data_IF_717365903065
#
_entry.id   IF_717365903065
#
_cell.length_a   1.000
_cell.length_b   1.000
_cell.length_c   1.000
_cell.angle_alpha   90.00
_cell.angle_beta   90.00
_cell.angle_gamma   90.00
#
_symmetry.space_group_name_H-M   'P 1'
#
loop_
_entity.id
_entity.type
_entity.pdbx_description
1 polymer ?
#
# COMPACT_ATOMS: atom_id res chain seq x y z
N UNK A 1 -11.61 -25.47 -58.94
CA UNK A 1 -10.93 -25.44 -58.08
C UNK A 1 -11.47 -24.07 -57.56
N UNK A 2 -11.86 -24.35 -56.17
CA UNK A 2 -12.43 -23.93 -55.41
C UNK A 2 -11.83 -22.45 -54.61
N UNK A 3 -12.19 -21.74 -54.03
CA UNK A 3 -11.51 -20.12 -53.68
C UNK A 3 -11.56 -20.24 -52.05
N UNK A 4 -11.23 -21.71 -51.54
CA UNK A 4 -11.62 -21.79 -50.49
C UNK A 4 -10.49 -22.16 -49.91
N UNK A 5 -8.94 -22.10 -50.24
CA UNK A 5 -8.35 -22.71 -50.12
C UNK A 5 -6.61 -21.01 -50.05
N UNK A 6 -7.81 -20.10 -49.27
CA UNK A 6 -6.33 -19.38 -48.60
C UNK A 6 -5.85 -19.05 -47.33
N UNK A 7 -4.97 -19.80 -47.28
CA UNK A 7 -4.18 -19.41 -45.35
C UNK A 7 -5.10 -18.38 -44.11
N UNK A 8 -5.47 -17.28 -45.39
CA UNK A 8 -5.86 -16.19 -44.50
C UNK A 8 -7.32 -16.09 -43.68
N UNK A 9 -8.44 -17.38 -44.22
CA UNK A 9 -9.51 -17.75 -44.01
C UNK A 9 -9.51 -19.13 -42.82
N UNK A 10 -8.28 -19.73 -43.05
CA UNK A 10 -8.62 -21.03 -42.20
C UNK A 10 -7.53 -20.77 -40.75
N UNK A 11 -7.05 -19.81 -40.48
CA UNK A 11 -6.25 -19.37 -39.06
C UNK A 11 -7.51 -18.61 -38.29
N UNK A 12 -8.51 -18.70 -38.81
CA UNK A 12 -9.27 -17.93 -37.81
C UNK A 12 -10.19 -19.20 -36.76
N UNK A 13 -9.72 -19.00 -35.15
CA UNK A 13 -9.95 -19.90 -34.14
C UNK A 13 -11.32 -20.25 -33.66
N UNK A 14 -12.11 -18.87 -34.11
CA UNK A 14 -13.71 -19.16 -33.78
C UNK A 14 -14.41 -19.37 -35.17
N UNK A 15 -13.85 -19.62 -36.37
CA UNK A 15 -14.17 -20.52 -37.74
C UNK A 15 -15.24 -19.41 -38.34
N UNK A 16 -15.29 -18.02 -37.96
CA UNK A 16 -15.49 -17.08 -38.99
C UNK A 16 -14.72 -16.71 -39.62
N UNK A 17 -15.73 -16.76 -41.65
CA UNK A 17 -15.36 -16.45 -42.55
C UNK A 17 -14.96 -14.48 -42.70
N UNK A 18 -13.67 -14.40 -42.48
CA UNK A 18 -12.98 -12.87 -42.53
C UNK A 18 -13.61 -11.89 -43.98
N UNK A 19 -13.97 -12.55 -44.78
CA UNK A 19 -14.38 -11.65 -45.68
C UNK A 19 -15.67 -11.37 -45.79
N UNK A 20 -16.52 -11.80 -44.89
CA UNK A 20 -18.41 -11.24 -44.67
C UNK A 20 -17.59 -9.84 -43.86
N UNK A 21 -16.84 -9.73 -43.51
CA UNK A 21 -16.22 -8.16 -42.44
C UNK A 21 -16.23 -8.35 -40.98
N UNK A 22 -16.92 -7.46 -40.53
CA UNK A 22 -16.28 -7.57 -39.25
C UNK A 22 -18.24 -8.26 -38.37
N UNK A 23 -17.49 -9.72 -37.81
CA UNK A 23 -18.76 -10.26 -36.96
C UNK A 23 -18.22 -10.37 -35.95
N UNK A 24 -19.06 -10.72 -35.19
CA UNK A 24 -19.50 -10.53 -33.28
C UNK A 24 -18.49 -11.20 -32.89
N UNK A 25 -18.31 -13.11 -33.26
CA UNK A 25 -17.36 -13.66 -32.91
C UNK A 25 -15.91 -13.17 -33.44
N UNK A 26 -15.89 -12.12 -33.85
CA UNK A 26 -14.36 -11.65 -33.77
C UNK A 26 -13.52 -11.56 -32.54
N UNK A 27 -12.85 -12.05 -31.91
CA UNK A 27 -11.66 -12.12 -30.63
C UNK A 27 -10.83 -10.75 -30.98
N UNK A 28 -10.50 -10.93 -32.24
CA UNK A 28 -9.12 -9.93 -32.23
C UNK A 28 -7.72 -10.44 -31.73
N UNK A 29 -7.33 -11.34 -32.25
CA UNK A 29 -6.50 -12.23 -32.16
C UNK A 29 -5.15 -12.20 -32.98
N UNK A 30 -5.54 -10.84 -34.29
CA UNK A 30 -4.22 -11.20 -35.07
C UNK A 30 -4.43 -11.76 -36.36
N UNK A 31 -4.59 -13.28 -35.88
CA UNK A 31 -4.06 -14.72 -36.57
C UNK A 31 -4.29 -14.30 -38.14
N UNK A 32 -5.36 -13.76 -38.45
CA UNK A 32 -5.76 -13.74 -39.85
C UNK A 32 -4.64 -12.59 -40.65
N UNK A 33 -4.55 -11.94 -40.53
CA UNK A 33 -3.78 -10.50 -40.10
C UNK A 33 -2.44 -11.30 -40.59
N UNK A 34 -1.81 -11.69 -39.88
CA UNK A 34 -0.19 -12.41 -39.87
C UNK A 34 -0.20 -13.12 -40.88
N UNK A 35 -1.21 -14.13 -41.36
CA UNK A 35 -0.95 -15.18 -42.33
C UNK A 35 -1.26 -14.67 -43.35
N UNK A 36 -2.32 -13.64 -43.42
CA UNK A 36 -2.42 -12.98 -44.92
C UNK A 36 -1.15 -12.19 -45.11
N UNK A 37 -0.47 -11.23 -44.13
CA UNK A 37 0.57 -10.91 -44.55
C UNK A 37 1.67 -11.84 -45.30
N UNK A 38 2.29 -13.00 -44.35
CA UNK A 38 2.72 -13.78 -45.34
C UNK A 38 2.47 -14.35 -46.45
N UNK A 39 1.12 -14.54 -47.16
CA UNK A 39 0.99 -14.61 -48.29
C UNK A 39 1.17 -13.33 -49.55
N UNK A 40 0.59 -12.14 -48.72
CA UNK A 40 1.08 -11.00 -49.64
C UNK A 40 2.43 -11.32 -49.82
N UNK A 41 3.44 -11.17 -49.10
CA UNK A 41 5.06 -11.05 -48.71
C UNK A 41 5.58 -11.77 -49.83
N UNK A 42 4.98 -13.72 -50.39
CA UNK A 42 5.24 -14.59 -51.18
C UNK A 42 5.11 -14.10 -52.72
N UNK A 43 3.84 -13.66 -52.26
CA UNK A 43 3.07 -12.77 -53.78
C UNK A 43 3.72 -11.16 -54.41
N UNK A 44 4.59 -10.57 -53.58
CA UNK A 44 5.18 -9.19 -53.60
C UNK A 44 4.19 -7.73 -53.50
N UNK A 45 2.54 -8.26 -53.18
CA UNK A 45 2.12 -7.35 -52.78
C UNK A 45 2.04 -6.59 -51.00
N UNK A 46 1.78 -5.54 -51.15
CA UNK A 46 2.03 -4.36 -50.23
C UNK A 46 1.02 -5.34 -48.97
N UNK A 47 2.15 -5.30 -47.78
CA UNK A 47 0.77 -6.01 -46.79
C UNK A 47 -0.27 -5.16 -46.49
N UNK A 48 -1.33 -5.68 -45.79
CA UNK A 48 -2.43 -4.84 -44.54
C UNK A 48 -3.60 -4.67 -45.53
N UNK A 49 -3.40 -6.02 -45.87
CA UNK A 49 -4.87 -6.13 -47.13
C UNK A 49 -6.04 -6.73 -45.94
N UNK A 50 -5.81 -7.08 -44.48
CA UNK A 50 -6.62 -7.20 -43.23
C UNK A 50 -5.68 -6.50 -42.08
N UNK A 51 -6.48 -5.29 -41.26
CA UNK A 51 -5.88 -4.36 -40.65
C UNK A 51 -6.50 -3.83 -38.99
N UNK A 52 -5.72 -3.82 -37.99
CA UNK A 52 -7.10 -2.86 -36.91
C UNK A 52 -6.67 -1.14 -37.03
N UNK A 53 -7.94 -1.22 -38.10
CA UNK A 53 -8.35 0.37 -38.20
C UNK A 53 -9.36 0.28 -38.14
N UNK A 54 -9.97 1.67 -38.31
CA UNK A 54 -11.30 2.28 -38.23
C UNK A 54 -11.98 1.90 -40.06
N UNK A 55 -13.21 1.86 -39.63
CA UNK A 55 -14.24 1.54 -41.09
C UNK A 55 -13.83 3.52 -41.80
N UNK A 56 -13.71 4.05 -41.24
CA UNK A 56 -13.74 5.65 -41.66
C UNK A 56 -12.20 5.70 -42.44
N UNK A 57 -11.35 4.67 -41.88
CA UNK A 57 -9.66 4.84 -42.23
C UNK A 57 -9.59 4.16 -43.43
N UNK A 58 -10.25 3.05 -43.13
CA UNK A 58 -10.34 1.65 -44.49
C UNK A 58 -11.47 2.76 -45.85
N UNK A 59 -12.55 2.99 -45.75
CA UNK A 59 -13.17 3.31 -46.96
C UNK A 59 -13.47 4.94 -46.99
N UNK A 60 -13.36 6.06 -46.08
CA UNK A 60 -13.74 7.55 -46.31
C UNK A 60 -12.01 7.60 -46.32
N UNK A 61 -11.21 7.41 -46.33
CA UNK A 61 -9.58 7.35 -46.15
C UNK A 61 -9.31 8.81 -45.07
N UNK A 62 -10.25 9.22 -44.03
CA UNK A 62 -10.23 9.94 -43.47
C UNK A 62 -8.83 9.51 -42.61
N UNK A 63 -8.30 10.54 -41.81
CA UNK A 63 -7.19 10.21 -40.87
C UNK A 63 -7.37 9.74 -39.36
N UNK A 64 -6.68 8.96 -38.74
CA UNK A 64 -7.16 8.74 -37.42
C UNK A 64 -6.23 9.81 -36.54
N UNK A 65 -7.33 10.38 -36.10
CA UNK A 65 -7.03 11.38 -34.88
C UNK A 65 -6.72 10.59 -33.34
N UNK A 66 -5.58 10.39 -33.78
CA UNK A 66 -4.68 9.79 -32.53
C UNK A 66 -4.84 10.85 -31.26
N UNK A 67 -4.54 12.18 -31.22
CA UNK A 67 -4.34 13.70 -30.44
C UNK A 67 -5.86 14.10 -30.29
N UNK A 68 -6.62 13.15 -29.73
CA UNK A 68 -7.92 13.57 -28.75
C UNK A 68 -7.84 13.88 -27.57
N UNK A 69 -8.66 15.67 -27.66
CA UNK A 69 -8.85 16.10 -26.23
C UNK A 69 -8.94 15.47 -25.03
N UNK A 70 -10.18 14.26 -25.46
CA UNK A 70 -10.36 13.46 -24.40
C UNK A 70 -9.03 12.00 -23.81
N UNK A 71 -8.29 11.44 -24.83
CA UNK A 71 -7.21 10.75 -24.08
C UNK A 71 -6.50 11.52 -23.22
N UNK A 72 -6.31 12.73 -23.50
CA UNK A 72 -5.32 13.94 -23.01
C UNK A 72 -6.33 14.03 -20.88
N UNK A 73 -7.38 14.03 -21.25
CA UNK A 73 -8.36 14.18 -19.73
C UNK A 73 -7.87 12.72 -19.16
N UNK A 74 -8.25 11.20 -19.78
CA UNK A 74 -8.34 10.56 -19.40
C UNK A 74 -6.83 9.84 -18.85
N UNK A 75 -5.44 10.30 -18.89
CA UNK A 75 -4.04 10.32 -18.71
C UNK A 75 -4.03 11.28 -17.77
N UNK A 76 -4.76 12.46 -17.86
CA UNK A 76 -4.30 13.09 -16.65
C UNK A 76 -5.11 12.62 -15.01
N UNK A 77 -6.69 12.06 -15.58
CA UNK A 77 -7.13 11.83 -14.14
C UNK A 77 -6.66 10.01 -13.73
N UNK A 78 -5.77 9.36 -15.02
CA UNK A 78 -4.92 8.35 -14.57
C UNK A 78 -3.86 8.74 -13.47
N UNK A 79 -3.21 9.62 -14.12
CA UNK A 79 -1.95 10.19 -13.37
C UNK A 79 -2.42 10.89 -12.27
N UNK A 80 -3.56 11.18 -11.84
CA UNK A 80 -4.34 11.73 -10.32
C UNK A 80 -3.77 10.61 -9.53
N UNK A 81 -4.99 9.83 -9.74
CA UNK A 81 -5.11 8.84 -9.08
C UNK A 81 -4.12 7.69 -8.72
N UNK A 82 -2.70 7.56 -9.48
CA UNK A 82 -1.39 6.78 -9.75
C UNK A 82 -0.67 7.92 -8.64
N UNK A 83 -0.73 8.80 -9.16
CA UNK A 83 0.22 9.85 -7.64
C UNK A 83 -0.75 10.09 -7.04
N UNK A 84 -2.08 10.01 -6.16
CA UNK A 84 -2.62 9.73 -4.85
C UNK A 84 -2.31 8.22 -4.57
N UNK A 85 -1.97 7.21 -4.80
CA UNK A 85 -1.92 5.84 -4.36
C UNK A 85 0.14 6.27 -4.40
N UNK A 86 0.63 6.88 -4.93
CA UNK A 86 1.89 6.95 -4.98
C UNK A 86 2.66 7.71 -2.95
N UNK A 87 1.78 8.76 -2.92
CA UNK A 87 1.53 9.85 -2.33
C UNK A 87 0.78 8.75 -0.73
N UNK A 88 -0.20 8.29 -1.22
CA UNK A 88 -0.26 7.15 -0.13
C UNK A 88 0.23 6.11 0.65
N UNK A 89 1.31 5.67 -0.30
CA UNK A 89 2.01 4.53 -0.41
C UNK A 89 3.48 5.16 1.09
N UNK A 90 3.75 6.06 -0.09
CA UNK A 90 5.23 7.04 0.35
C UNK A 90 4.48 7.78 1.82
N UNK A 91 3.09 7.98 2.62
CA UNK A 91 3.26 8.66 4.08
C UNK A 91 2.33 7.67 4.39
N UNK A 92 2.80 6.01 4.39
CA UNK A 92 2.71 5.20 5.42
C UNK A 92 3.42 4.85 6.33
N UNK A 93 3.18 5.30 7.75
CA UNK A 93 3.92 5.69 9.00
C UNK A 93 4.42 4.24 9.48
N UNK A 94 5.94 3.80 9.37
CA UNK A 94 6.55 2.78 9.28
C UNK A 94 6.82 1.92 10.50
N UNK A 95 6.62 2.80 11.82
CA UNK A 95 6.65 2.71 12.78
C UNK A 95 4.81 2.74 13.49
N UNK A 96 4.32 1.61 13.98
CA UNK A 96 3.25 2.14 15.13
C UNK A 96 3.22 1.34 16.08
N UNK A 97 2.91 2.02 17.14
CA UNK A 97 3.05 2.07 18.89
C UNK A 97 0.97 2.10 19.27
N UNK A 98 0.77 0.93 20.11
CA UNK A 98 -0.37 1.09 20.43
C UNK A 98 -0.04 0.79 22.09
N UNK A 99 -0.91 1.51 22.75
CA UNK A 99 -0.76 1.86 24.05
C UNK A 99 -2.07 1.42 25.26
N UNK A 100 -1.74 -0.07 25.48
CA UNK A 100 -3.15 -0.28 26.29
C UNK A 100 -2.65 -0.33 27.56
N UNK A 101 -3.42 -0.47 28.26
CA UNK A 101 -3.39 0.00 30.05
C UNK A 101 -4.24 -1.52 30.54
N UNK A 102 -3.84 -2.00 31.40
CA UNK A 102 -4.46 -3.40 31.47
C UNK A 102 -5.48 -3.04 32.97
N UNK A 103 -6.96 -3.24 32.37
CA UNK A 103 -8.17 -2.97 32.77
C UNK A 103 -8.07 -3.45 34.53
N UNK A 104 -7.21 -5.15 34.08
CA UNK A 104 -7.50 -5.67 35.32
C UNK A 104 -6.47 -5.62 36.55
N UNK A 105 -5.85 -4.53 36.29
CA UNK A 105 -4.46 -4.22 37.67
C UNK A 105 -4.70 -2.85 37.88
N UNK A 106 -5.19 -2.81 38.76
CA UNK A 106 -5.19 -1.60 40.10
C UNK A 106 -4.22 -1.18 40.29
N UNK A 107 -4.29 0.20 40.08
CA UNK A 107 -2.94 0.90 40.66
C UNK A 107 -2.16 0.75 41.81
N UNK A 108 -0.90 0.06 41.89
CA UNK A 108 -0.41 -0.66 42.96
C UNK A 108 0.24 -0.23 43.72
N UNK A 109 0.51 -0.07 45.03
CA UNK A 109 1.57 0.73 45.71
C UNK A 109 3.30 -0.42 45.66
N UNK A 110 4.05 0.31 45.18
CA UNK A 110 5.16 -0.29 45.33
C UNK A 110 6.09 -0.10 47.04
N UNK A 111 6.94 -1.13 47.21
CA UNK A 111 7.65 -1.27 48.82
C UNK A 111 8.10 0.20 48.91
N UNK A 112 8.68 0.94 47.97
CA UNK A 112 8.95 2.14 48.26
C UNK A 112 7.94 3.49 48.32
N UNK A 113 6.57 2.90 48.41
CA UNK A 113 5.75 3.59 48.69
C UNK A 113 5.12 4.65 47.25
N UNK A 114 5.86 4.26 46.04
CA UNK A 114 5.72 4.62 44.77
C UNK A 114 4.31 4.51 44.24
N UNK A 115 3.40 5.16 43.40
CA UNK A 115 2.25 4.62 42.73
C UNK A 115 2.69 4.35 41.44
N UNK A 116 2.69 2.67 41.19
CA UNK A 116 2.67 1.97 39.96
C UNK A 116 1.73 1.72 39.43
N UNK A 117 1.35 2.49 37.55
CA UNK A 117 0.71 1.84 36.67
C UNK A 117 1.41 0.90 35.55
N UNK A 118 0.76 -0.38 35.39
CA UNK A 118 1.31 -0.76 34.41
C UNK A 118 0.47 -0.58 32.76
N UNK A 119 1.18 -0.52 31.69
CA UNK A 119 1.03 -0.78 30.33
C UNK A 119 1.23 -2.03 29.72
N UNK A 120 0.83 -2.09 28.62
CA UNK A 120 1.34 -2.97 27.50
C UNK A 120 1.07 -2.34 26.16
N UNK A 121 2.33 -2.23 26.05
CA UNK A 121 2.97 -1.42 24.80
C UNK A 121 3.07 -2.60 23.68
N UNK A 122 2.53 -2.34 22.47
CA UNK A 122 2.46 -3.00 21.12
C UNK A 122 3.26 -2.57 20.25
N UNK A 123 4.15 -2.65 20.05
CA UNK A 123 5.17 -2.25 19.00
C UNK A 123 4.80 -2.60 17.62
N UNK A 124 5.20 -2.18 15.92
CA UNK A 124 4.62 -3.18 14.98
C UNK A 124 5.67 -2.22 14.21
N UNK A 125 6.81 -3.20 13.63
CA UNK A 125 7.44 -2.58 12.59
C UNK A 125 6.80 -2.84 11.18
N UNK A 126 6.48 -1.61 10.93
CA UNK A 126 6.09 -2.07 9.17
C UNK A 126 6.71 -1.66 8.32
N UNK A 127 8.00 -1.81 8.41
CA UNK A 127 9.36 -1.91 7.52
C UNK A 127 9.70 -3.14 6.91
N UNK A 128 10.73 -3.17 5.60
CA UNK A 128 10.97 -4.51 5.87
C UNK A 128 12.33 -4.88 5.45
N UNK A 129 12.82 -4.15 6.75
CA UNK A 129 14.42 -3.83 7.52
C UNK A 129 13.93 -4.42 9.18
N UNK A 130 14.97 -5.31 9.48
CA UNK A 130 15.11 -5.45 11.12
C UNK A 130 15.35 -3.68 11.81
N UNK A 131 14.53 -3.39 12.52
CA UNK A 131 15.32 -2.47 13.32
C UNK A 131 15.39 -2.51 15.06
N UNK A 132 15.90 -1.87 15.61
CA UNK A 132 15.82 -1.55 17.20
C UNK A 132 15.28 0.04 17.42
N UNK A 133 14.49 -0.53 18.40
CA UNK A 133 13.59 0.22 18.97
C UNK A 133 13.58 0.52 20.04
N UNK A 134 13.78 2.42 20.75
CA UNK A 134 14.66 2.60 22.41
C UNK A 134 13.09 3.46 22.30
N UNK A 135 12.21 2.98 24.10
CA UNK A 135 10.80 3.29 24.38
C UNK A 135 11.37 4.62 25.46
N UNK A 136 11.20 5.52 25.57
CA UNK A 136 11.62 6.44 26.49
C UNK A 136 9.84 7.77 26.67
N UNK A 137 10.15 7.85 28.05
CA UNK A 137 8.83 8.81 28.71
C UNK A 137 9.09 10.19 28.47
N UNK A 138 8.33 10.80 27.94
CA UNK A 138 8.37 12.37 28.02
C UNK A 138 8.74 12.72 29.21
N UNK A 139 9.90 13.55 29.48
CA UNK A 139 9.95 14.32 31.01
C UNK A 139 9.33 15.02 31.82
N UNK A 140 8.65 14.24 32.81
CA UNK A 140 7.51 14.55 33.96
C UNK A 140 7.76 14.83 34.87
N UNK A 141 7.41 15.82 36.06
CA UNK A 141 8.36 15.69 36.90
C UNK A 141 7.70 14.44 37.71
N UNK A 142 7.81 14.15 39.02
CA UNK A 142 7.26 13.02 39.71
C UNK A 142 7.23 11.27 39.01
N UNK A 143 7.11 11.53 37.66
CA UNK A 143 6.60 10.06 36.91
C UNK A 143 8.67 9.41 36.34
N UNK A 144 9.09 8.39 36.68
CA UNK A 144 9.71 7.22 36.12
C UNK A 144 9.00 6.09 35.29
N UNK A 145 10.08 6.15 34.20
CA UNK A 145 9.87 4.66 33.81
C UNK A 145 10.63 3.92 33.94
N UNK A 146 9.96 2.41 34.21
CA UNK A 146 10.85 1.05 34.13
C UNK A 146 10.60 0.33 32.76
N UNK A 147 11.76 -0.19 32.26
CA UNK A 147 11.44 -0.93 31.21
C UNK A 147 12.49 -2.44 31.62
N UNK A 148 11.92 -3.58 31.20
CA UNK A 148 12.53 -4.52 31.39
C UNK A 148 13.44 -4.92 30.35
N UNK A 149 13.45 -4.03 29.00
CA UNK A 149 14.56 -3.91 27.93
C UNK A 149 14.22 -2.53 27.46
N UNK A 150 15.44 -1.94 27.36
CA UNK A 150 16.27 -0.63 26.82
C UNK A 150 15.99 -0.47 25.09
N UNK A 151 16.33 -2.17 24.91
CA UNK A 151 16.21 -2.02 23.53
C UNK A 151 15.33 -3.16 23.13
N UNK A 152 14.50 -3.05 22.19
CA UNK A 152 13.64 -3.58 21.50
C UNK A 152 13.74 -4.08 20.33
N UNK A 153 14.44 -5.09 19.25
CA UNK A 153 15.13 -5.40 18.19
C UNK A 153 13.43 -6.03 17.79
N UNK A 154 12.94 -5.88 16.39
CA UNK A 154 11.80 -5.96 15.54
C UNK A 154 12.37 -6.43 14.37
N UNK A 155 11.67 -7.82 14.20
CA UNK A 155 12.06 -8.04 12.55
C UNK A 155 10.70 -7.31 11.67
N UNK A 156 11.43 -7.28 10.54
CA UNK A 156 10.57 -6.61 9.53
C UNK A 156 9.14 -7.75 9.34
N UNK A 157 8.06 -6.38 9.68
CA UNK A 157 6.63 -6.85 9.82
C UNK A 157 6.15 -7.40 11.09
N UNK A 158 7.34 -7.61 12.25
CA UNK A 158 7.28 -8.10 13.59
C UNK A 158 6.10 -7.01 14.63
N UNK A 159 5.02 -7.93 15.26
CA UNK A 159 5.05 -7.07 16.49
C UNK A 159 5.15 -7.63 17.58
N UNK A 160 5.47 -6.87 18.86
CA UNK A 160 5.88 -7.11 20.00
C UNK A 160 5.13 -6.60 21.20
N UNK A 161 4.54 -6.98 22.02
CA UNK A 161 3.75 -6.43 23.16
C UNK A 161 4.63 -6.44 24.55
N UNK A 162 4.95 -5.47 24.85
CA UNK A 162 5.89 -5.44 26.01
C UNK A 162 5.13 -4.78 27.33
N UNK A 163 4.89 -5.58 28.44
CA UNK A 163 4.36 -4.81 29.72
C UNK A 163 5.87 -3.56 29.96
N UNK A 164 5.29 -2.51 30.43
CA UNK A 164 6.05 -1.32 30.71
C UNK A 164 5.23 -1.06 32.26
N UNK A 165 5.77 -0.66 33.44
CA UNK A 165 5.17 0.12 34.58
C UNK A 165 5.75 1.59 34.49
N UNK A 166 4.90 2.48 34.42
CA UNK A 166 5.43 3.94 35.14
C UNK A 166 4.91 3.78 36.46
N UNK A 167 5.96 4.65 37.01
CA UNK A 167 5.89 4.75 38.74
C UNK A 167 5.92 6.43 38.80
N UNK A 168 5.28 6.87 39.78
CA UNK A 168 4.60 7.97 40.12
C UNK A 168 5.57 8.14 41.72
N UNK A 169 5.38 9.38 41.89
CA UNK A 169 5.97 9.83 43.13
C UNK A 169 4.53 10.56 43.75
N UNK A 170 3.94 10.10 45.09
CA UNK A 170 2.79 10.56 45.61
C UNK A 170 3.09 12.14 46.30
N UNK A 171 4.29 12.78 46.51
CA UNK A 171 4.60 13.86 46.71
C UNK A 171 4.45 14.86 45.76
N UNK A 172 4.73 14.84 44.60
CA UNK A 172 5.03 15.47 43.69
C UNK A 172 3.93 15.39 41.96
N UNK A 173 2.96 14.47 42.34
CA UNK A 173 1.96 14.24 41.55
C UNK A 173 0.86 14.71 42.00
N UNK A 174 0.04 15.25 41.13
CA UNK A 174 -1.48 15.65 41.53
C UNK A 174 -2.24 14.30 41.38
N UNK A 175 -3.00 14.51 42.35
CA UNK A 175 -4.23 13.00 42.34
C UNK A 175 -5.13 13.68 41.37
N UNK A 176 -5.75 12.61 40.69
CA UNK A 176 -6.74 12.35 39.58
C UNK A 176 -5.50 12.05 38.08
N UNK A 177 -6.19 12.25 36.97
CA UNK A 177 -5.66 11.94 35.76
C UNK A 177 -4.66 12.59 34.29
N UNK A 178 -3.20 12.14 35.03
CA UNK A 178 -1.97 12.94 34.75
C UNK A 178 -1.81 12.33 33.11
N UNK A 179 -1.55 13.18 31.97
CA UNK A 179 -1.47 12.82 31.00
C UNK A 179 0.15 12.42 30.82
N UNK A 180 0.31 11.35 29.87
CA UNK A 180 1.77 10.42 30.09
C UNK A 180 1.68 10.59 28.21
N UNK A 181 2.61 10.84 27.81
CA UNK A 181 3.41 10.85 26.44
C UNK A 181 4.17 9.61 26.63
N UNK A 182 4.86 8.64 26.16
CA UNK A 182 5.75 7.68 25.37
C UNK A 182 5.86 7.31 23.77
N UNK A 183 7.39 8.05 23.83
CA UNK A 183 7.87 8.05 22.78
C UNK A 183 8.80 6.95 22.46
N UNK A 184 8.41 6.73 21.27
CA UNK A 184 9.40 5.30 20.97
C UNK A 184 10.28 6.27 19.48
N UNK A 185 11.65 5.44 19.41
CA UNK A 185 12.50 6.24 18.56
C UNK A 185 13.33 4.88 17.73
N UNK A 186 13.60 5.13 16.59
CA UNK A 186 14.50 3.83 16.06
C UNK A 186 15.82 4.08 16.61
N UNK A 187 16.74 3.45 16.57
CA UNK A 187 17.97 3.49 17.03
C UNK A 187 18.80 4.58 15.93
N UNK A 188 18.29 4.57 14.85
CA UNK A 188 18.71 5.13 13.41
C UNK A 188 18.37 6.76 13.69
N UNK A 189 17.35 6.96 14.18
CA UNK A 189 16.80 8.54 14.93
C UNK A 189 15.76 8.54 14.00
N UNK A 190 15.34 7.45 12.19
CA UNK A 190 15.21 8.10 11.26
C UNK A 190 13.34 7.79 11.56
N UNK A 191 12.35 7.64 12.42
CA UNK A 191 11.43 6.61 12.79
C UNK A 191 11.49 7.01 14.14
N UNK A 192 10.40 8.17 14.48
CA UNK A 192 9.87 8.21 15.71
C UNK A 192 8.42 8.58 15.69
N UNK A 193 7.58 7.96 16.56
CA UNK A 193 6.35 8.02 16.84
C UNK A 193 6.06 8.61 18.41
N UNK A 194 4.77 9.46 19.12
CA UNK A 194 4.81 9.31 20.10
C UNK A 194 3.28 9.19 20.45
N UNK A 195 3.02 8.68 21.36
CA UNK A 195 1.54 8.35 21.49
C UNK A 195 1.55 8.39 22.95
N UNK A 196 0.28 9.41 23.35
CA UNK A 196 -0.79 9.50 24.65
C UNK A 196 -1.40 8.69 25.07
N UNK A 197 -1.57 8.58 26.37
CA UNK A 197 -1.89 7.61 27.52
C UNK A 197 -2.68 8.38 28.93
N UNK A 198 -3.12 8.19 29.66
CA UNK A 198 -3.62 8.63 31.11
C UNK A 198 -3.08 7.65 32.38
N UNK A 199 -2.12 8.04 32.93
CA UNK A 199 -1.33 8.26 34.77
C UNK A 199 -2.84 8.39 35.57
N UNK A 200 -3.46 7.53 36.15
CA UNK A 200 -4.40 7.33 36.87
C UNK A 200 -3.71 7.09 38.54
N UNK A 201 -3.61 8.51 39.32
CA UNK A 201 -3.43 7.96 40.91
C UNK A 201 -4.99 7.60 41.65
N UNK A 202 -5.19 6.70 41.87
CA UNK A 202 -6.10 6.17 43.00
C UNK A 202 -6.32 7.18 44.24
N UNK A 203 -6.76 8.26 44.51
CA UNK A 203 -6.91 9.11 45.64
C UNK A 203 -7.77 8.04 46.83
N UNK A 204 -7.28 7.86 47.73
CA UNK A 204 -8.22 7.10 49.03
C UNK A 204 -9.51 7.13 49.07
#
# INVERSE_FOLDING_TARGET
MTVSNVPCVQVCPTGIDIRDGLQVACIQCAACIDACNEIMDKVGYPRGLIRYTTERQLVEKEPSRVFRPRLFAYLALLAVLCGGVIYALTDRVPLEIDIRRDRNQLSSINTQGMIENSYIVKLTNKTQEPHNYKITLAPQEGLSLELRFNDVPLEAGESFDMPVSIYGDPDVIEFGQTPVTLNVTSEDGKYKVSKQNVFTTQGQ
#
